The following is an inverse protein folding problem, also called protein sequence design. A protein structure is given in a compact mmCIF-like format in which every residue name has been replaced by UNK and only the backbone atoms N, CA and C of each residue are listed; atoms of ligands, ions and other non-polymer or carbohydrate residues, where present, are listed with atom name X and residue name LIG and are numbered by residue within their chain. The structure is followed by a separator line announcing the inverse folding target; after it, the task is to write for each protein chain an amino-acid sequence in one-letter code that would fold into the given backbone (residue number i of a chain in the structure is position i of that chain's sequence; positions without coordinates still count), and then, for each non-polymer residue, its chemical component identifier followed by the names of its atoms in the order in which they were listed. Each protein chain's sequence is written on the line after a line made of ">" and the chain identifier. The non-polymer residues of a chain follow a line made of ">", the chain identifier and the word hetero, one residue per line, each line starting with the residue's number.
data_IF_244765639878
#
_entry.id   IF_244765639878
#
_cell.length_a   1.000
_cell.length_b   1.000
_cell.length_c   1.000
_cell.angle_alpha   90.00
_cell.angle_beta   90.00
_cell.angle_gamma   90.00
#
_symmetry.space_group_name_H-M   'P 1'
#
loop_
_entity.id
_entity.type
_entity.pdbx_description
1 polymer ?
#
# COMPACT_ATOMS: atom_id res chain seq x y z
N UNK A 1 -2.68 16.96 -17.18
CA UNK A 1 -3.09 18.16 -16.71
C UNK A 1 -4.65 17.59 -15.59
N UNK A 2 -5.30 17.21 -16.04
CA UNK A 2 -6.58 16.52 -15.80
C UNK A 2 -5.96 15.18 -13.64
N UNK A 3 -5.36 14.95 -13.78
CA UNK A 3 -4.98 13.80 -13.30
C UNK A 3 -3.80 14.79 -12.16
N UNK A 4 -3.54 15.44 -12.35
CA UNK A 4 -2.93 16.50 -11.46
C UNK A 4 -4.33 17.18 -10.12
N UNK A 5 -4.92 17.86 -11.12
CA UNK A 5 -5.69 18.83 -10.20
C UNK A 5 -7.26 17.96 -9.44
N UNK A 6 -7.07 16.14 -10.26
CA UNK A 6 -7.38 15.10 -9.21
C UNK A 6 -6.86 14.85 -7.83
N UNK A 7 -5.36 14.87 -7.72
CA UNK A 7 -4.16 14.71 -6.79
C UNK A 7 -4.52 15.99 -6.21
N UNK A 8 -5.06 17.24 -6.40
CA UNK A 8 -4.64 18.29 -5.68
C UNK A 8 -5.81 18.31 -4.85
N UNK A 9 -6.94 17.94 -5.27
CA UNK A 9 -8.09 17.76 -4.78
C UNK A 9 -8.21 16.87 -3.73
N UNK A 10 -8.00 16.09 -4.05
CA UNK A 10 -7.55 14.44 -2.81
C UNK A 10 -6.81 15.28 -1.86
N UNK A 11 -5.80 15.72 -1.79
CA UNK A 11 -4.40 16.98 -0.98
C UNK A 11 -5.36 17.53 -0.11
N UNK A 12 -6.54 18.59 -1.03
CA UNK A 12 -7.08 19.76 -0.02
C UNK A 12 -8.23 18.69 0.74
N UNK A 13 -8.86 17.72 0.59
CA UNK A 13 -9.52 17.04 0.95
C UNK A 13 -9.22 15.96 2.48
N UNK A 14 -7.59 15.65 2.11
CA UNK A 14 -7.00 14.89 3.45
C UNK A 14 -6.95 16.09 4.43
N UNK A 15 -6.20 17.30 3.71
CA UNK A 15 -5.84 18.41 4.39
C UNK A 15 -6.76 19.47 5.50
N UNK A 16 -8.06 19.05 4.67
CA UNK A 16 -9.21 19.29 5.31
C UNK A 16 -9.73 18.42 6.60
N UNK A 17 -9.08 17.16 6.14
CA UNK A 17 -9.77 15.91 7.37
C UNK A 17 -8.76 16.29 8.55
N UNK A 18 -7.15 16.24 8.12
CA UNK A 18 -6.52 16.74 9.10
C UNK A 18 -6.36 17.54 10.17
N UNK A 19 -7.14 18.89 9.57
CA UNK A 19 -7.12 20.27 10.08
C UNK A 19 -8.45 19.52 11.50
N UNK A 20 -9.27 19.09 10.90
CA UNK A 20 -10.21 19.01 11.55
C UNK A 20 -9.90 17.92 12.70
N UNK A 21 -9.06 16.86 12.85
CA UNK A 21 -8.48 15.68 13.57
C UNK A 21 -7.68 16.94 14.58
N UNK A 22 -6.86 17.84 13.76
CA UNK A 22 -5.82 18.63 14.57
C UNK A 22 -7.20 19.19 15.62
N UNK A 23 -7.84 20.25 15.18
CA UNK A 23 -8.66 20.99 16.29
C UNK A 23 -9.69 20.13 16.62
N UNK A 24 -9.44 19.02 16.61
CA UNK A 24 -10.23 18.75 18.37
C UNK A 24 -9.30 18.89 19.54
N UNK A 25 -10.04 19.15 20.40
CA UNK A 25 -9.76 19.56 22.03
C UNK A 25 -9.71 17.76 22.25
N UNK A 26 -8.51 17.70 23.65
CA UNK A 26 -8.55 16.19 23.47
C UNK A 26 -9.88 15.75 24.52
N UNK A 27 -10.88 16.54 25.06
CA UNK A 27 -11.99 16.32 25.88
C UNK A 27 -12.79 15.63 24.33
N UNK A 28 -12.52 16.00 23.32
CA UNK A 28 -13.77 15.67 22.04
C UNK A 28 -13.06 14.53 21.84
N UNK A 29 -12.03 14.55 21.52
CA UNK A 29 -11.16 12.99 21.39
C UNK A 29 -11.66 11.50 22.05
N UNK A 30 -11.24 12.21 23.71
CA UNK A 30 -11.88 11.10 24.67
C UNK A 30 -13.36 10.95 24.46
N UNK A 31 -14.26 11.91 24.49
CA UNK A 31 -15.95 11.47 24.05
C UNK A 31 -16.15 11.02 23.04
N UNK A 32 -15.55 11.06 21.79
CA UNK A 32 -15.50 10.32 20.73
C UNK A 32 -14.90 8.87 20.71
N UNK A 33 -13.86 8.59 21.74
CA UNK A 33 -13.55 7.19 21.74
C UNK A 33 -14.47 6.66 22.77
N UNK A 34 -14.85 7.12 23.49
CA UNK A 34 -16.17 6.41 24.41
C UNK A 34 -17.26 6.40 24.01
N UNK A 35 -17.71 6.99 22.82
CA UNK A 35 -18.89 7.15 22.01
C UNK A 35 -18.56 5.76 20.92
N UNK A 36 -16.82 5.53 20.65
CA UNK A 36 -17.02 4.33 19.98
C UNK A 36 -17.21 2.97 20.71
N UNK A 37 -16.26 3.01 21.71
CA UNK A 37 -16.22 2.03 23.12
C UNK A 37 -18.19 1.39 22.98
N UNK A 38 -18.95 2.51 23.33
CA UNK A 38 -20.32 2.37 23.54
C UNK A 38 -21.33 1.67 22.57
N UNK A 39 -21.15 2.46 20.90
CA UNK A 39 -21.57 1.67 19.61
C UNK A 39 -20.87 0.41 19.89
N UNK A 40 -19.68 0.00 19.85
CA UNK A 40 -18.76 -1.55 19.78
C UNK A 40 -19.15 -2.85 20.69
N UNK A 41 -19.58 -2.17 21.79
CA UNK A 41 -20.59 -2.86 22.66
C UNK A 41 -22.07 -3.63 22.49
N UNK A 42 -22.40 -2.14 22.13
CA UNK A 42 -23.98 -2.36 21.32
C UNK A 42 -24.26 -3.28 20.41
N UNK A 43 -23.30 -2.94 19.06
CA UNK A 43 -23.17 -3.78 18.67
C UNK A 43 -22.97 -5.14 18.74
N UNK A 44 -22.35 -5.73 19.32
CA UNK A 44 -21.64 -7.05 19.93
C UNK A 44 -22.67 -7.49 20.40
N UNK A 45 -23.73 -7.08 21.82
CA UNK A 45 -24.48 -7.38 21.83
C UNK A 45 -25.94 -7.53 21.14
N UNK A 46 -25.80 -7.03 20.11
CA UNK A 46 -27.05 -7.33 19.36
C UNK A 46 -26.99 -8.37 18.54
N UNK A 47 -25.18 -8.25 18.03
CA UNK A 47 -24.80 -10.07 17.78
C UNK A 47 -25.19 -10.79 18.59
N UNK A 48 -24.92 -10.85 19.36
CA UNK A 48 -25.01 -12.08 20.61
C UNK A 48 -26.08 -12.56 20.43
N UNK A 49 -27.40 -11.29 21.04
CA UNK A 49 -28.51 -11.97 21.24
C UNK A 49 -29.57 -11.97 19.15
N UNK A 50 -28.61 -12.03 18.09
CA UNK A 50 -28.89 -12.61 17.82
C UNK A 50 -28.47 -14.37 16.78
N UNK A 51 -27.29 -14.16 16.89
CA UNK A 51 -27.03 -15.62 16.80
C UNK A 51 -26.68 -16.84 17.98
N UNK A 52 -27.37 -16.10 19.12
CA UNK A 52 -27.30 -16.84 20.43
C UNK A 52 -25.91 -17.14 21.02
N UNK A 53 -25.36 -16.71 20.60
CA UNK A 53 -23.87 -16.23 21.07
C UNK A 53 -23.60 -15.54 22.32
N UNK A 54 -22.52 -15.96 22.94
CA UNK A 54 -22.11 -15.03 24.09
C UNK A 54 -21.50 -13.51 23.55
N UNK A 55 -21.91 -12.64 24.47
CA UNK A 55 -21.69 -11.50 24.49
C UNK A 55 -20.09 -11.04 25.03
N UNK A 56 -19.11 -10.65 23.85
CA UNK A 56 -18.14 -10.43 24.64
C UNK A 56 -17.76 -9.41 25.44
N UNK A 57 -18.65 -8.89 26.01
CA UNK A 57 -18.13 -7.62 26.81
C UNK A 57 -19.34 -7.72 27.32
N UNK A 58 -20.15 -8.89 28.18
CA UNK A 58 -20.81 -9.06 29.39
C UNK A 58 -20.63 -8.82 30.66
N UNK A 59 -19.58 -9.33 30.80
CA UNK A 59 -18.74 -8.88 32.45
C UNK A 59 -18.35 -7.74 32.62
N UNK A 60 -18.09 -6.23 31.07
CA UNK A 60 -18.39 -4.81 31.23
C UNK A 60 -19.47 -4.55 31.64
N UNK A 61 -20.30 -4.93 31.63
CA UNK A 61 -21.78 -4.73 31.44
C UNK A 61 -22.40 -4.93 32.87
N UNK A 62 -22.18 -6.50 33.14
CA UNK A 62 -22.28 -7.10 34.54
C UNK A 62 -22.57 -6.13 35.85
N UNK A 63 -23.34 -5.50 36.54
CA UNK A 63 -22.86 -4.94 37.80
C UNK A 63 -22.80 -5.63 38.59
N UNK A 64 -22.72 -6.63 38.94
CA UNK A 64 -22.27 -7.43 39.97
C UNK A 64 -20.56 -7.97 39.53
N UNK A 65 -19.83 -7.34 39.25
CA UNK A 65 -18.47 -7.71 38.96
C UNK A 65 -17.51 -6.21 39.48
N UNK A 66 -16.34 -6.89 40.26
CA UNK A 66 -16.18 -5.86 40.82
C UNK A 66 -15.75 -4.53 40.41
N UNK A 67 -16.32 -3.37 40.68
CA UNK A 67 -15.96 -1.77 39.97
C UNK A 67 -14.43 -1.72 39.37
N UNK A 68 -13.73 -2.32 40.29
CA UNK A 68 -11.89 -2.15 39.70
C UNK A 68 -12.11 -2.89 38.23
N UNK A 69 -12.19 -4.09 38.16
CA UNK A 69 -12.13 -4.66 37.03
C UNK A 69 -13.14 -4.16 35.98
N UNK A 70 -14.50 -3.97 35.99
CA UNK A 70 -15.12 -2.99 35.27
C UNK A 70 -14.07 -1.99 34.75
N UNK A 71 -13.43 -0.76 35.51
CA UNK A 71 -12.74 0.32 35.10
C UNK A 71 -11.56 -0.20 34.22
N UNK A 72 -10.77 -1.43 34.80
CA UNK A 72 -9.94 -1.45 33.97
C UNK A 72 -9.74 -2.18 32.57
N UNK A 73 -10.60 -2.70 32.67
CA UNK A 73 -11.56 -3.50 31.12
C UNK A 73 -11.83 -2.71 30.24
N UNK A 74 -12.76 -1.54 30.57
CA UNK A 74 -13.18 -0.38 29.81
C UNK A 74 -11.51 1.02 29.72
N UNK A 75 -11.04 0.87 30.39
CA UNK A 75 -10.12 1.87 29.96
C UNK A 75 -9.26 0.94 29.06
N UNK A 76 -8.47 -0.10 29.11
CA UNK A 76 -8.07 -1.18 28.17
C UNK A 76 -8.77 -1.26 26.47
N UNK A 77 -9.91 -1.04 26.86
CA UNK A 77 -10.78 -1.48 25.45
C UNK A 77 -11.51 0.39 25.21
N UNK A 78 -11.02 1.42 26.06
CA UNK A 78 -10.96 2.63 25.41
C UNK A 78 -8.91 3.23 25.03
N UNK A 79 -8.36 2.34 25.55
CA UNK A 79 -6.84 2.55 25.17
C UNK A 79 -6.57 2.29 23.39
N UNK A 80 -7.07 0.76 23.53
CA UNK A 80 -7.12 0.15 22.12
C UNK A 80 -7.54 0.85 21.16
N UNK A 81 -9.09 1.73 21.57
CA UNK A 81 -9.67 2.54 19.99
C UNK A 81 -8.42 3.81 19.94
N UNK A 82 -8.15 4.21 20.92
CA UNK A 82 -7.40 5.63 21.08
C UNK A 82 -6.51 5.48 19.93
N UNK A 83 -5.36 4.04 20.38
CA UNK A 83 -4.27 3.51 19.39
C UNK A 83 -4.86 3.34 17.79
N UNK A 84 -6.01 3.02 17.56
CA UNK A 84 -6.42 3.01 16.36
C UNK A 84 -7.08 4.39 15.53
N UNK A 85 -7.21 5.23 16.74
CA UNK A 85 -7.59 6.74 16.12
C UNK A 85 -6.28 6.93 15.82
N UNK A 86 -5.07 7.41 16.86
CA UNK A 86 -3.84 7.65 15.81
C UNK A 86 -2.99 7.37 14.79
N UNK A 87 -3.23 5.78 15.13
CA UNK A 87 -2.59 4.98 13.77
C UNK A 87 -3.66 5.42 12.48
N UNK A 88 -4.11 5.64 12.79
CA UNK A 88 -5.56 6.02 11.21
C UNK A 88 -4.94 7.35 10.82
N UNK A 89 -4.56 8.30 11.79
CA UNK A 89 -4.49 9.40 11.77
C UNK A 89 -2.76 9.58 11.23
N UNK A 90 -2.12 8.89 11.55
CA UNK A 90 -0.46 9.01 11.05
C UNK A 90 -0.73 8.25 9.81
N UNK A 91 -0.84 7.42 9.89
CA UNK A 91 -1.70 7.02 8.05
C UNK A 91 -1.67 7.97 6.94
N UNK A 92 -2.76 8.82 7.25
CA UNK A 92 -3.23 10.11 6.39
C UNK A 92 -2.31 10.81 6.67
N UNK A 93 -1.55 11.54 7.08
CA UNK A 93 -0.43 12.00 7.30
C UNK A 93 0.55 11.56 6.21
N UNK A 94 1.43 10.83 6.63
CA UNK A 94 1.73 9.51 5.42
C UNK A 94 1.94 9.58 4.40
N UNK A 95 0.14 9.44 4.31
CA UNK A 95 -0.23 9.10 2.49
C UNK A 95 -0.58 11.05 2.28
N UNK A 96 -0.94 11.94 2.83
CA UNK A 96 -0.82 13.23 2.15
C UNK A 96 0.07 13.70 1.92
N UNK A 97 1.64 13.38 2.85
CA UNK A 97 2.80 13.76 2.46
C UNK A 97 3.27 13.06 1.08
N UNK A 98 3.12 11.91 0.79
CA UNK A 98 3.44 11.01 -0.35
C UNK A 98 2.38 12.55 -1.75
N UNK A 99 1.46 12.59 -1.53
CA UNK A 99 1.13 13.20 -2.32
C UNK A 99 1.29 14.28 -2.60
N UNK A 100 1.69 15.54 -1.23
CA UNK A 100 2.55 16.47 -1.75
C UNK A 100 3.88 16.04 -2.70
N UNK A 101 4.30 15.59 -2.51
CA UNK A 101 5.74 14.86 -3.18
C UNK A 101 5.58 14.56 -4.36
N UNK A 102 4.74 13.72 -4.44
CA UNK A 102 3.86 13.62 -6.24
C UNK A 102 3.85 14.37 -6.83
N UNK A 103 3.16 16.02 -6.36
CA UNK A 103 2.86 16.87 -7.48
C UNK A 103 3.60 18.18 -6.75
N UNK A 104 5.02 17.95 -6.16
CA UNK A 104 5.85 19.14 -6.22
C UNK A 104 6.75 18.25 -6.99
N UNK A 105 7.23 16.98 -7.43
CA UNK A 105 7.58 16.45 -8.49
C UNK A 105 7.13 16.95 -10.01
N UNK A 106 5.79 16.21 -9.97
CA UNK A 106 4.97 16.55 -10.99
C UNK A 106 5.13 18.73 -11.64
N UNK A 107 4.75 19.01 -10.87
CA UNK A 107 5.25 20.61 -10.88
C UNK A 107 6.86 20.85 -11.53
N UNK A 108 7.20 20.61 -10.98
CA UNK A 108 8.89 20.74 -11.46
C UNK A 108 8.81 20.15 -12.75
N UNK A 109 8.13 19.08 -12.98
CA UNK A 109 9.04 18.31 -14.42
C UNK A 109 8.18 19.41 -15.34
N UNK A 110 7.27 19.85 -15.15
CA UNK A 110 6.52 21.02 -16.34
C UNK A 110 7.05 22.09 -16.51
N UNK A 111 8.14 22.74 -15.29
CA UNK A 111 9.12 23.48 -15.65
C UNK A 111 10.00 23.30 -16.59
N UNK A 112 10.48 22.23 -17.06
CA UNK A 112 11.82 21.98 -17.38
C UNK A 112 11.89 21.84 -19.00
N UNK A 113 10.28 22.32 -19.42
CA UNK A 113 10.47 22.05 -20.87
C UNK A 113 10.00 23.37 -21.47
N UNK A 114 10.43 24.98 -20.60
CA UNK A 114 9.99 26.29 -20.92
C UNK A 114 11.15 26.77 -20.95
N UNK A 115 12.33 26.24 -21.15
CA UNK A 115 13.37 26.95 -21.65
C UNK A 115 14.28 26.88 -22.94
N UNK A 116 14.40 28.22 -23.33
CA UNK A 116 14.50 28.20 -24.65
C UNK A 116 15.41 28.04 -25.19
N UNK A 117 15.91 26.67 -26.24
CA UNK A 117 17.10 26.23 -26.98
C UNK A 117 17.74 27.41 -27.60
N UNK A 118 19.21 27.87 -27.23
CA UNK A 118 19.91 28.46 -27.97
C UNK A 118 21.06 27.41 -28.20
N UNK A 119 21.47 27.22 -29.14
CA UNK A 119 23.06 26.72 -29.94
C UNK A 119 23.20 25.49 -30.03
N UNK A 120 22.91 24.33 -31.17
CA UNK A 120 23.82 23.77 -32.01
C UNK A 120 24.71 22.32 -31.71
N UNK A 121 24.32 21.91 -32.18
CA UNK A 121 24.87 20.43 -32.83
C UNK A 121 26.48 20.69 -33.30
N UNK A 122 27.06 19.31 -33.21
CA UNK A 122 26.77 18.29 -33.56
C UNK A 122 27.62 16.82 -33.32
N UNK A 123 26.66 16.15 -33.14
CA UNK A 123 27.05 14.81 -33.73
C UNK A 123 27.68 13.51 -32.61
N UNK A 124 27.28 12.18 -32.07
CA UNK A 124 27.75 10.80 -32.73
C UNK A 124 26.40 10.21 -32.85
N UNK A 125 26.13 9.76 -34.08
CA UNK A 125 25.02 9.22 -34.33
C UNK A 125 25.67 7.69 -34.25
N UNK A 126 24.51 6.61 -33.18
CA UNK A 126 24.08 5.19 -33.85
C UNK A 126 22.66 5.42 -33.95
N UNK A 127 22.39 4.43 -34.73
CA UNK A 127 21.29 4.05 -35.35
C UNK A 127 19.86 3.97 -34.05
N UNK A 128 19.03 4.57 -34.04
CA UNK A 128 17.98 4.41 -32.89
C UNK A 128 17.06 3.39 -33.86
N UNK A 129 17.68 2.38 -33.75
CA UNK A 129 16.38 1.12 -33.90
C UNK A 129 14.65 1.13 -32.71
N UNK A 130 13.61 1.28 -33.21
CA UNK A 130 12.79 2.02 -32.47
C UNK A 130 12.96 0.72 -31.30
N UNK A 131 13.49 0.82 -30.27
CA UNK A 131 13.63 0.25 -29.17
C UNK A 131 12.18 0.82 -28.16
N UNK A 132 11.21 -0.67 -28.19
CA UNK A 132 10.68 -0.53 -27.25
C UNK A 132 10.75 0.22 -25.48
N UNK A 133 10.26 0.61 -24.72
CA UNK A 133 10.15 1.36 -23.80
C UNK A 133 11.14 0.52 -22.18
N UNK A 134 10.92 -1.22 -23.10
CA UNK A 134 11.43 -1.95 -22.23
C UNK A 134 12.71 -2.78 -23.16
N UNK A 135 13.36 -1.58 -23.51
CA UNK A 135 14.85 -2.46 -24.13
C UNK A 135 16.15 -1.56 -23.42
N UNK A 136 16.48 -2.34 -22.16
CA UNK A 136 17.95 -2.68 -21.18
C UNK A 136 19.07 -2.20 -22.48
N UNK A 137 19.15 -3.16 -23.01
CA UNK A 137 20.11 -3.39 -24.26
C UNK A 137 20.63 -1.64 -24.45
N UNK A 138 19.73 -0.78 -24.91
CA UNK A 138 19.78 0.03 -25.86
C UNK A 138 19.57 1.65 -24.81
N UNK A 139 19.73 1.28 -23.72
CA UNK A 139 19.83 2.18 -22.72
C UNK A 139 21.61 2.79 -22.40
N UNK A 140 22.13 4.08 -22.48
CA UNK A 140 22.91 4.36 -22.91
C UNK A 140 23.56 4.66 -21.10
N UNK A 141 24.69 3.73 -20.86
CA UNK A 141 25.00 4.02 -19.76
C UNK A 141 27.05 4.41 -20.09
N UNK A 142 27.56 5.42 -19.35
CA UNK A 142 28.58 6.02 -19.56
C UNK A 142 29.86 5.34 -19.61
N UNK A 143 29.81 4.03 -18.97
CA UNK A 143 30.21 2.60 -18.50
C UNK A 143 29.82 1.23 -19.27
N UNK A 144 30.39 0.79 -20.03
CA UNK A 144 30.09 -0.34 -20.74
C UNK A 144 30.73 -1.58 -19.31
N UNK A 145 31.22 -2.09 -18.69
CA UNK A 145 31.10 -2.67 -17.37
C UNK A 145 29.99 -2.46 -16.78
N UNK A 146 29.79 -1.26 -16.64
CA UNK A 146 28.11 -1.01 -15.33
C UNK A 146 27.26 -1.53 -16.24
N UNK A 147 27.11 -1.47 -17.75
CA UNK A 147 26.00 -2.20 -18.54
C UNK A 147 25.94 -3.23 -18.28
N UNK A 148 27.10 -4.14 -18.26
CA UNK A 148 27.54 -5.50 -18.51
C UNK A 148 27.00 -6.21 -17.21
N UNK A 149 27.09 -5.88 -16.32
CA UNK A 149 26.57 -5.93 -14.71
C UNK A 149 24.93 -5.76 -14.73
N UNK A 150 24.56 -4.34 -15.06
CA UNK A 150 23.26 -4.00 -15.36
C UNK A 150 22.68 -5.12 -15.74
N UNK A 151 22.59 -5.54 -17.16
CA UNK A 151 21.82 -6.53 -17.61
C UNK A 151 22.00 -7.86 -17.35
N UNK A 152 23.36 -8.06 -16.80
CA UNK A 152 23.67 -9.40 -15.96
C UNK A 152 22.56 -9.60 -14.76
N UNK A 153 22.18 -8.56 -13.81
CA UNK A 153 22.01 -8.20 -12.68
C UNK A 153 19.90 -8.43 -13.15
N UNK A 154 19.51 -7.88 -14.73
CA UNK A 154 18.40 -7.95 -15.14
C UNK A 154 18.03 -9.28 -16.10
N UNK A 155 18.90 -9.83 -15.98
CA UNK A 155 18.90 -11.29 -16.40
C UNK A 155 18.45 -11.31 -18.34
N UNK A 156 18.91 -9.82 -18.68
CA UNK A 156 18.76 -9.74 -20.19
C UNK A 156 20.39 -10.37 -20.88
N UNK A 157 19.93 -11.49 -21.27
CA UNK A 157 21.47 -12.83 -21.65
C UNK A 157 21.47 -12.05 -22.83
N UNK A 158 22.64 -10.60 -23.16
CA UNK A 158 23.40 -10.16 -24.39
C UNK A 158 23.39 -11.19 -25.20
N UNK A 159 22.84 -11.19 -26.60
CA UNK A 159 22.95 -12.10 -27.60
C UNK A 159 23.72 -11.55 -28.37
N UNK A 160 25.56 -12.34 -27.69
CA UNK A 160 26.66 -12.81 -28.75
C UNK A 160 27.90 -13.62 -27.68
N UNK A 161 27.87 -14.51 -27.73
CA UNK A 161 28.86 -15.20 -27.26
C UNK A 161 29.41 -16.42 -26.19
N UNK A 162 28.82 -17.37 -26.57
CA UNK A 162 29.86 -18.86 -25.51
C UNK A 162 28.36 -18.73 -24.64
N UNK A 163 27.41 -19.64 -24.93
CA UNK A 163 26.70 -20.93 -23.88
C UNK A 163 27.59 -21.47 -22.86
N UNK A 164 27.54 -21.38 -21.62
CA UNK A 164 28.19 -23.00 -21.19
C UNK A 164 27.14 -23.15 -21.03
N UNK A 165 26.98 -24.41 -21.98
CA UNK A 165 25.93 -25.73 -21.90
C UNK A 165 25.90 -26.46 -20.19
N UNK A 166 25.46 -25.87 -19.06
CA UNK A 166 25.72 -26.59 -17.94
C UNK A 166 24.70 -26.64 -17.33
N UNK A 167 23.50 -27.57 -16.98
CA UNK A 167 22.57 -27.72 -16.46
C UNK A 167 23.06 -27.64 -15.10
N UNK A 168 22.80 -26.71 -14.62
CA UNK A 168 23.47 -26.12 -13.05
C UNK A 168 22.56 -24.50 -12.91
N UNK A 169 21.79 -25.19 -12.40
CA UNK A 169 20.83 -23.76 -11.47
C UNK A 169 21.94 -22.83 -10.63
N UNK A 170 21.56 -21.67 -11.29
CA UNK A 170 22.83 -20.37 -10.78
C UNK A 170 21.45 -20.16 -9.63
N UNK A 171 22.18 -20.91 -8.06
CA UNK A 171 21.43 -20.76 -6.96
C UNK A 171 21.68 -19.50 -7.00
N UNK A 172 20.33 -18.42 -6.84
CA UNK A 172 20.12 -17.26 -6.10
C UNK A 172 20.88 -17.07 -4.89
N UNK A 173 21.30 -15.86 -4.62
CA UNK A 173 22.11 -16.07 -3.71
C UNK A 173 21.63 -15.76 -2.00
N UNK A 174 19.58 -16.24 -2.50
CA UNK A 174 18.79 -16.09 -1.29
C UNK A 174 18.35 -17.80 -1.24
N UNK A 175 19.23 -18.88 -1.89
CA UNK A 175 19.03 -20.43 -2.58
C UNK A 175 19.56 -20.76 -1.27
N UNK A 176 20.50 -20.46 -0.28
CA UNK A 176 20.96 -20.69 0.75
C UNK A 176 20.02 -20.38 2.32
N UNK A 177 19.06 -19.69 2.08
CA UNK A 177 18.61 -19.20 3.08
C UNK A 177 17.03 -19.83 3.16
N UNK A 178 16.72 -20.14 1.93
CA UNK A 178 15.25 -21.12 1.74
C UNK A 178 15.54 -22.39 2.00
N UNK A 179 15.24 -23.13 2.98
CA UNK A 179 14.75 -24.78 2.73
C UNK A 179 13.94 -25.33 2.03
N UNK A 180 13.97 -26.57 1.84
CA UNK A 180 12.87 -27.40 0.50
C UNK A 180 11.75 -27.18 0.84
N UNK A 181 11.55 -27.21 2.77
CA UNK A 181 10.42 -26.63 3.46
C UNK A 181 9.49 -25.60 3.26
N UNK A 182 10.56 -24.59 3.01
CA UNK A 182 10.53 -23.02 3.09
C UNK A 182 9.89 -23.13 1.62
N UNK A 183 10.28 -23.68 0.99
CA UNK A 183 9.97 -23.72 -0.84
C UNK A 183 8.50 -24.01 -1.05
N UNK A 184 8.47 -24.66 -0.08
CA UNK A 184 7.22 -25.47 -0.09
C UNK A 184 5.71 -24.75 -0.04
N UNK A 185 6.29 -24.20 1.25
CA UNK A 185 5.33 -23.63 1.93
C UNK A 185 5.17 -22.16 0.98
N UNK A 186 6.46 -21.30 0.52
CA UNK A 186 5.99 -20.18 -0.25
C UNK A 186 4.99 -20.26 -1.57
N UNK A 187 5.57 -21.74 -2.29
CA UNK A 187 4.46 -22.04 -3.20
C UNK A 187 3.24 -22.36 -2.63
N UNK A 188 2.78 -22.83 -1.29
CA UNK A 188 1.51 -23.27 -1.28
C UNK A 188 0.65 -21.68 -0.95
N UNK A 189 1.15 -21.04 -0.04
CA UNK A 189 1.50 -19.26 -0.12
C UNK A 189 1.02 -18.13 -1.11
N UNK A 190 1.54 -18.71 -2.47
CA UNK A 190 1.58 -18.12 -3.43
C UNK A 190 0.57 -18.79 -4.18
N UNK A 191 -0.08 -19.87 -4.05
CA UNK A 191 -1.22 -20.46 -4.85
C UNK A 191 -2.30 -20.03 -4.22
N UNK A 192 -2.19 -20.02 -2.93
CA UNK A 192 -3.63 -19.19 -2.14
C UNK A 192 -3.90 -17.99 -2.39
N UNK A 193 -2.68 -17.05 -2.47
CA UNK A 193 -3.02 -15.70 -3.12
C UNK A 193 -3.30 -15.23 -3.89
N UNK A 194 -3.11 -16.27 -4.82
CA UNK A 194 -3.66 -16.32 -6.48
C UNK A 194 -5.04 -16.78 -6.60
N UNK A 195 -5.45 -18.24 -5.97
CA UNK A 195 -7.03 -18.06 -6.09
C UNK A 195 -8.10 -17.21 -4.84
N UNK A 196 -7.40 -16.88 -3.87
CA UNK A 196 -8.21 -15.47 -3.05
C UNK A 196 -8.44 -14.89 -4.24
N UNK A 197 -7.14 -14.06 -4.90
CA UNK A 197 -7.18 -12.82 -5.91
C UNK A 197 -8.47 -13.65 -7.47
N UNK A 198 -8.39 -14.38 -7.60
CA UNK A 198 -9.70 -15.19 -8.48
C UNK A 198 -10.61 -15.09 -8.28
N UNK A 199 -10.88 -15.60 -7.03
CA UNK A 199 -12.60 -15.33 -6.55
C UNK A 199 -13.22 -13.88 -6.25
N UNK A 200 -12.11 -12.81 -5.68
CA UNK A 200 -12.41 -11.71 -5.75
C UNK A 200 -12.85 -11.13 -6.95
N UNK A 201 -11.82 -11.33 -8.13
CA UNK A 201 -12.27 -10.82 -8.96
C UNK A 201 -13.58 -11.40 -9.91
N UNK A 202 -13.94 -12.44 -9.68
CA UNK A 202 -14.86 -12.98 -10.08
C UNK A 202 -16.22 -12.45 -9.11
N UNK A 203 -16.18 -12.54 -7.95
CA UNK A 203 -16.72 -11.51 -6.75
C UNK A 203 -17.23 -10.27 -7.50
N UNK A 204 -16.13 -9.57 -8.02
CA UNK A 204 -16.34 -8.01 -8.25
C UNK A 204 -17.24 -8.14 -9.48
N UNK A 205 -17.08 -9.07 -10.81
CA UNK A 205 -17.74 -9.21 -11.88
C UNK A 205 -19.04 -9.57 -11.46
N UNK A 206 -19.56 -10.30 -10.77
CA UNK A 206 -21.09 -10.86 -10.61
C UNK A 206 -21.86 -9.80 -9.42
N UNK A 207 -21.02 -8.93 -9.07
CA UNK A 207 -21.65 -7.59 -7.95
C UNK A 207 -21.68 -6.27 -8.61
N UNK A 208 -21.58 -6.55 -10.08
CA UNK A 208 -21.98 -5.01 -10.69
C UNK A 208 -22.88 -5.09 -11.38
N UNK A 209 -23.93 -5.64 -11.70
CA UNK A 209 -24.79 -5.86 -12.38
C UNK A 209 -26.46 -6.18 -11.95
N UNK A 210 -26.57 -5.67 -10.84
CA UNK A 210 -28.34 -5.28 -9.94
C UNK A 210 -27.81 -4.14 -8.84
N UNK A 211 -27.59 -2.52 -9.66
CA UNK A 211 -28.29 -1.77 -8.17
C UNK A 211 -27.75 -0.23 -9.06
N UNK A 212 -28.99 -0.06 -10.15
CA UNK A 212 -29.15 1.19 -10.17
C UNK A 212 -30.48 0.63 -11.44
N UNK A 213 -31.78 0.99 -10.50
CA UNK A 213 -32.82 0.78 -11.15
C UNK A 213 -33.72 0.78 -10.26
N UNK A 214 -34.87 1.68 -9.86
CA UNK A 214 -35.86 2.19 -8.74
C UNK A 214 -35.36 2.61 -7.89
#
# INVERSE_FOLDING_TARGET
>A
AKDLDKARRRVAKLEKKLHKLAAMTEEEQDEMCEQQVRRKMEKAAKRASKDGSENPYADIMDERTSSKAKRKRFAQLKAGIREKVTAKRNKREEKLARLREDIAMADNAMQVDSKPLNESSPAKTSPARKAGWNNWEAADFENDERKAKFLRFMGVKSGGGASPSGSGSTASPFASAITKEGNSKIQKDLEKQFQAGVKMRLQAQRGGRGGLGM
#
